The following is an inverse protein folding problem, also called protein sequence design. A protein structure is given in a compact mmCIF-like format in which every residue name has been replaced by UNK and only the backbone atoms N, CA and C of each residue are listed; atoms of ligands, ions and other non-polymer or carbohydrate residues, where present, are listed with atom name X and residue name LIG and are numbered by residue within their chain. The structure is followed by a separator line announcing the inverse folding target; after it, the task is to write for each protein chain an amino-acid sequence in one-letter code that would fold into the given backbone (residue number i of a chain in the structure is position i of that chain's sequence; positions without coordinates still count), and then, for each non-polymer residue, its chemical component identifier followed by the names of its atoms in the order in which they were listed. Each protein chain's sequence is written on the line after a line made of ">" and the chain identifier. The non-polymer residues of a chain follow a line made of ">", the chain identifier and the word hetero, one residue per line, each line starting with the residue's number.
data_IF_984921305161
#
_entry.id   IF_984921305161
#
_cell.length_a   1.000
_cell.length_b   1.000
_cell.length_c   1.000
_cell.angle_alpha   90.00
_cell.angle_beta   90.00
_cell.angle_gamma   90.00
#
_symmetry.space_group_name_H-M   'P 1'
#
loop_
_entity.id
_entity.type
_entity.pdbx_description
1 polymer ?
#
# COMPACT_ATOMS: atom_id res chain seq x y z
N UNK A 1 -7.07 7.26 19.82
CA UNK A 1 -5.65 6.62 20.61
C UNK A 1 -5.17 8.27 21.10
N UNK A 2 -4.21 7.49 22.31
CA UNK A 2 -3.67 9.02 23.37
C UNK A 2 -2.52 8.45 23.84
N UNK A 3 -1.69 9.70 23.72
CA UNK A 3 -0.44 9.74 24.51
C UNK A 3 -0.45 9.55 25.78
N UNK A 4 0.43 8.91 26.39
CA UNK A 4 0.98 8.71 27.95
C UNK A 4 1.66 8.40 28.31
N UNK A 5 2.43 8.52 29.49
CA UNK A 5 3.01 8.32 30.44
C UNK A 5 3.12 6.42 30.84
N UNK A 6 4.11 5.86 30.28
CA UNK A 6 4.71 4.76 30.32
C UNK A 6 5.98 4.58 30.70
N UNK A 7 5.85 3.88 32.14
CA UNK A 7 7.12 3.80 33.06
C UNK A 7 8.47 4.98 32.83
N UNK A 8 7.43 6.68 32.83
CA UNK A 8 8.61 7.86 32.01
C UNK A 8 9.07 7.95 31.33
N UNK A 9 8.29 7.13 30.00
CA UNK A 9 8.39 7.56 28.73
C UNK A 9 7.41 7.57 28.16
N UNK A 10 7.45 8.52 26.82
CA UNK A 10 6.63 8.73 26.24
C UNK A 10 5.75 7.19 25.57
N UNK A 11 4.22 6.76 25.58
CA UNK A 11 3.72 6.03 24.54
C UNK A 11 2.65 6.73 24.36
N UNK A 12 2.16 5.43 22.68
CA UNK A 12 0.94 5.87 22.31
C UNK A 12 -0.12 4.72 22.45
N UNK A 13 -1.26 5.17 23.50
CA UNK A 13 -2.69 3.91 24.05
C UNK A 13 -2.78 4.20 22.45
N UNK A 14 -3.66 2.96 21.79
CA UNK A 14 -4.31 3.13 20.28
C UNK A 14 -5.35 1.51 20.54
N UNK A 15 -6.61 1.81 19.96
CA UNK A 15 -7.37 0.46 20.39
C UNK A 15 -7.21 0.03 18.90
N UNK A 16 -6.82 -0.71 18.76
CA UNK A 16 -6.89 -2.09 17.73
C UNK A 16 -7.59 -2.52 17.48
N UNK A 17 -7.78 -3.04 15.90
CA UNK A 17 -8.54 -3.68 14.70
C UNK A 17 -9.27 -4.92 15.59
N UNK A 18 -8.64 -5.73 16.84
CA UNK A 18 -8.86 -6.85 17.56
C UNK A 18 -10.06 -6.37 18.72
N UNK A 19 -9.89 -4.94 18.52
CA UNK A 19 -10.51 -4.55 20.17
C UNK A 19 -9.88 -4.70 21.12
N UNK A 20 -8.56 -4.47 21.35
CA UNK A 20 -7.47 -4.58 22.00
C UNK A 20 -6.66 -3.54 22.53
N UNK A 21 -6.91 -2.84 23.77
CA UNK A 21 -6.12 -1.85 24.33
C UNK A 21 -4.23 -1.19 24.03
N UNK A 22 -3.74 -1.01 22.74
CA UNK A 22 -2.02 -1.55 22.26
C UNK A 22 -1.46 0.00 23.13
N UNK A 23 -0.59 -0.37 23.76
CA UNK A 23 0.54 0.71 23.92
C UNK A 23 1.45 0.65 23.40
N UNK A 24 2.29 1.23 22.24
CA UNK A 24 3.42 1.83 21.47
C UNK A 24 4.12 2.24 21.99
N UNK A 25 5.74 2.13 22.37
CA UNK A 25 6.70 2.71 23.00
C UNK A 25 7.14 4.13 21.95
N UNK A 26 6.86 5.38 22.45
CA UNK A 26 7.71 6.57 21.11
C UNK A 26 9.10 6.43 20.82
N UNK A 27 9.85 6.54 20.23
CA UNK A 27 11.03 6.04 19.68
C UNK A 27 11.20 7.32 19.26
N UNK A 28 12.69 8.24 19.35
CA UNK A 28 13.84 9.36 18.85
C UNK A 28 13.92 8.50 17.42
N UNK A 29 14.85 9.43 16.70
CA UNK A 29 15.17 8.96 15.84
C UNK A 29 16.58 7.75 15.99
N UNK A 30 16.91 7.81 16.97
CA UNK A 30 18.43 7.23 17.03
C UNK A 30 17.92 6.06 18.01
N UNK A 31 16.57 5.82 18.10
CA UNK A 31 16.33 4.35 18.73
C UNK A 31 15.71 4.08 20.58
N UNK A 32 15.97 5.41 21.26
CA UNK A 32 15.93 5.46 22.47
C UNK A 32 14.65 6.14 22.57
N UNK A 33 14.01 5.50 23.81
CA UNK A 33 12.87 5.99 24.59
C UNK A 33 12.65 7.61 24.65
N UNK A 34 11.53 8.37 24.46
CA UNK A 34 11.18 9.52 24.60
C UNK A 34 10.81 9.38 25.60
N UNK A 35 11.20 10.57 27.07
CA UNK A 35 11.06 10.75 27.96
C UNK A 35 9.63 11.51 27.95
N UNK A 36 8.55 10.98 28.69
CA UNK A 36 7.28 11.54 28.99
C UNK A 36 7.58 12.92 29.40
N UNK A 37 8.49 13.51 30.11
CA UNK A 37 8.67 14.91 30.81
C UNK A 37 9.12 16.10 29.44
N UNK A 38 9.81 15.22 28.15
CA UNK A 38 10.12 15.96 27.40
C UNK A 38 9.23 15.97 26.08
N UNK A 39 8.18 15.29 26.08
CA UNK A 39 7.41 15.24 25.37
C UNK A 39 6.40 16.66 24.54
N UNK A 40 6.49 17.67 25.90
CA UNK A 40 5.51 18.75 25.95
C UNK A 40 3.99 18.25 26.07
N UNK A 41 3.64 16.85 26.47
CA UNK A 41 2.33 16.51 26.48
C UNK A 41 1.52 16.62 27.73
N UNK A 42 2.28 17.27 28.92
CA UNK A 42 2.06 17.28 30.23
C UNK A 42 0.50 18.10 30.21
N UNK A 43 -0.65 18.01 30.94
CA UNK A 43 -1.82 18.89 31.18
C UNK A 43 -1.07 19.76 31.62
N UNK A 44 -0.97 21.06 31.13
CA UNK A 44 -0.99 22.15 31.62
C UNK A 44 -2.20 22.65 32.43
N UNK A 45 -3.71 22.36 32.00
CA UNK A 45 -4.64 22.77 32.66
C UNK A 45 -4.64 22.29 34.82
N UNK A 46 -3.53 21.11 34.83
CA UNK A 46 -3.61 20.74 36.11
C UNK A 46 -3.13 21.78 36.68
N UNK A 47 -2.27 22.54 36.46
CA UNK A 47 -1.22 23.64 36.87
C UNK A 47 -2.35 24.97 37.57
N UNK A 48 -3.69 24.58 36.98
CA UNK A 48 -4.60 25.79 37.13
C UNK A 48 -5.44 25.58 38.35
N UNK A 49 -5.56 26.55 39.14
CA UNK A 49 -6.61 26.75 40.18
C UNK A 49 -7.82 27.77 40.35
N UNK A 50 -8.50 27.62 40.50
CA UNK A 50 -9.82 28.43 41.16
C UNK A 50 -9.61 30.10 41.18
N UNK A 51 -8.22 30.31 42.03
CA UNK A 51 -7.40 31.38 42.82
C UNK A 51 -6.72 32.28 41.17
N UNK A 52 -6.87 31.26 40.61
CA UNK A 52 -6.01 32.05 39.12
C UNK A 52 -6.74 32.75 38.58
N UNK A 53 -8.24 32.71 38.80
CA UNK A 53 -9.15 33.55 37.79
C UNK A 53 -9.80 35.09 38.85
N UNK A 54 -9.96 35.97 37.90
CA UNK A 54 -10.90 37.07 38.51
C UNK A 54 -12.69 36.83 38.32
N UNK A 55 -13.19 37.18 38.76
CA UNK A 55 -14.58 37.11 39.15
C UNK A 55 -15.11 38.46 38.24
N UNK A 56 -15.63 38.21 37.23
CA UNK A 56 -16.16 38.62 36.42
C UNK A 56 -17.91 38.65 36.10
N UNK A 57 -18.88 40.09 36.30
CA UNK A 57 -20.28 40.10 35.33
C UNK A 57 -20.16 38.39 34.78
N UNK A 58 -21.11 37.47 35.44
CA UNK A 58 -21.65 36.27 34.69
C UNK A 58 -20.56 35.21 34.40
N UNK A 59 -19.04 35.21 35.39
CA UNK A 59 -18.10 33.80 34.76
C UNK A 59 -16.95 34.08 35.76
N UNK A 60 -15.62 33.99 35.31
CA UNK A 60 -14.10 34.04 35.61
C UNK A 60 -13.20 34.15 34.46
N UNK A 61 -12.80 34.79 34.50
CA UNK A 61 -11.41 35.09 33.67
C UNK A 61 -10.42 35.50 33.88
N UNK A 62 -9.48 34.09 33.32
CA UNK A 62 -7.94 34.09 32.91
C UNK A 62 -7.31 35.81 33.59
N UNK A 63 -6.48 36.15 34.33
CA UNK A 63 -5.91 37.55 34.56
C UNK A 63 -5.06 37.79 35.27
N UNK A 64 -3.84 36.32 35.84
CA UNK A 64 -3.02 36.51 35.95
C UNK A 64 -2.04 35.99 35.14
N UNK A 65 -0.96 36.33 34.46
CA UNK A 65 0.33 35.81 33.99
C UNK A 65 0.95 34.77 34.64
N UNK A 66 -0.11 32.99 34.60
CA UNK A 66 0.57 31.94 34.66
C UNK A 66 1.57 31.13 34.25
N UNK A 67 3.02 31.84 34.42
CA UNK A 67 4.16 31.34 33.40
C UNK A 67 4.13 29.86 33.29
N UNK A 68 3.46 29.01 34.67
CA UNK A 68 3.59 27.61 33.86
C UNK A 68 2.99 27.04 33.49
N UNK A 69 1.61 27.62 32.98
CA UNK A 69 0.43 27.15 32.03
C UNK A 69 0.99 28.10 31.11
N UNK A 70 1.16 29.37 30.46
CA UNK A 70 1.72 29.59 29.70
C UNK A 70 2.24 29.22 28.67
N UNK A 71 3.39 27.90 29.23
CA UNK A 71 4.84 27.95 28.60
C UNK A 71 4.37 26.41 28.11
N UNK A 72 3.53 25.50 29.09
CA UNK A 72 2.99 24.39 28.83
C UNK A 72 1.86 23.70 27.69
N UNK A 73 1.28 25.35 27.62
CA UNK A 73 -0.10 25.34 26.75
C UNK A 73 0.46 25.44 25.36
N UNK A 74 1.41 26.33 24.82
CA UNK A 74 1.87 26.34 23.75
C UNK A 74 2.09 24.40 23.38
N UNK A 75 2.99 23.99 24.03
CA UNK A 75 3.68 22.64 23.39
C UNK A 75 2.73 21.49 23.63
N UNK A 76 1.60 21.78 24.84
CA UNK A 76 0.52 20.73 24.45
C UNK A 76 -0.64 20.94 23.47
N UNK A 77 -0.97 22.21 23.01
CA UNK A 77 -1.73 22.34 21.66
C UNK A 77 -1.13 22.50 20.39
N UNK A 78 0.48 22.04 20.44
CA UNK A 78 1.45 21.57 19.87
C UNK A 78 1.14 19.78 18.96
N UNK A 79 1.19 19.74 19.74
CA UNK A 79 1.16 18.12 20.52
C UNK A 79 2.24 17.68 20.02
N UNK A 80 2.80 16.35 20.10
CA UNK A 80 4.77 16.28 19.96
C UNK A 80 5.18 16.10 18.66
N UNK A 81 5.89 16.56 18.50
CA UNK A 81 6.81 17.17 17.28
C UNK A 81 6.18 18.17 16.50
N UNK A 82 5.03 19.38 17.61
CA UNK A 82 4.81 20.07 16.37
C UNK A 82 5.60 20.95 16.78
N UNK A 83 5.40 22.33 15.52
CA UNK A 83 5.72 23.34 16.21
C UNK A 83 4.54 24.60 15.75
N UNK A 84 4.30 25.45 16.70
CA UNK A 84 3.31 26.75 16.69
C UNK A 84 3.47 27.90 17.41
N UNK A 85 3.33 28.80 16.37
CA UNK A 85 4.11 30.26 16.62
C UNK A 85 3.19 30.54 17.89
N UNK A 86 3.52 32.06 18.37
CA UNK A 86 3.56 32.68 19.54
C UNK A 86 1.46 32.95 19.60
N UNK A 87 1.11 33.18 20.84
CA UNK A 87 -0.22 33.25 21.24
C UNK A 87 -0.61 34.62 20.41
N UNK A 88 -1.76 35.03 20.11
CA UNK A 88 -2.42 36.20 19.23
C UNK A 88 -3.30 36.31 20.47
N UNK A 89 -4.09 35.29 20.87
CA UNK A 89 -4.82 35.15 22.41
C UNK A 89 -5.21 34.24 23.12
N UNK A 90 -5.51 34.60 24.20
CA UNK A 90 -5.85 33.15 25.13
C UNK A 90 -6.92 33.19 25.79
N UNK A 91 -8.20 33.29 25.93
CA UNK A 91 -9.12 33.52 27.31
C UNK A 91 -9.41 31.87 27.50
N UNK A 92 -9.76 31.98 28.81
CA UNK A 92 -10.91 31.34 29.19
C UNK A 92 -11.93 31.79 30.81
N UNK A 93 -12.72 31.20 30.20
CA UNK A 93 -14.09 31.93 30.48
C UNK A 93 -15.42 30.41 31.29
N UNK A 94 -15.74 31.02 32.62
CA UNK A 94 -16.82 29.43 33.31
C UNK A 94 -17.66 30.20 32.95
N UNK A 95 -18.84 29.23 32.31
CA UNK A 95 -20.21 28.98 32.31
C UNK A 95 -21.02 28.20 32.89
N UNK A 96 -21.33 28.29 34.24
CA UNK A 96 -21.57 27.24 35.07
C UNK A 96 -20.89 26.39 35.59
N UNK A 97 -21.62 25.14 34.96
CA UNK A 97 -20.16 23.74 35.27
C UNK A 97 -19.49 23.63 34.52
N UNK A 98 -19.30 24.48 33.51
CA UNK A 98 -18.13 24.08 32.48
C UNK A 98 -17.43 25.56 32.44
N UNK A 99 -15.96 25.42 31.62
CA UNK A 99 -14.88 26.62 31.22
C UNK A 99 -14.62 26.40 29.98
N UNK A 100 -15.36 27.29 29.30
CA UNK A 100 -14.90 27.85 27.71
C UNK A 100 -13.29 28.31 27.18
N UNK A 101 -12.72 27.72 26.66
CA UNK A 101 -11.76 28.48 26.05
C UNK A 101 -11.68 28.53 24.80
N UNK A 102 -10.89 29.67 24.38
CA UNK A 102 -10.81 30.27 23.06
C UNK A 102 -9.35 31.07 23.09
N UNK A 103 -8.64 30.31 22.28
CA UNK A 103 -7.42 30.47 21.93
C UNK A 103 -6.78 30.66 20.56
N UNK A 104 -5.80 31.76 19.81
CA UNK A 104 -5.45 31.68 19.10
C UNK A 104 -4.12 32.31 18.78
N UNK A 105 -3.48 31.77 17.78
CA UNK A 105 -1.90 31.87 17.30
C UNK A 105 -1.95 32.84 16.28
N UNK A 106 -0.99 33.30 16.91
CA UNK A 106 -0.28 34.48 15.59
C UNK A 106 -0.04 33.84 14.69
N UNK A 107 -0.89 34.74 13.09
CA UNK A 107 -0.40 34.20 11.80
C UNK A 107 0.39 34.02 11.22
N UNK A 108 0.89 32.88 10.61
CA UNK A 108 1.80 32.63 9.77
C UNK A 108 2.01 32.44 8.49
N UNK A 109 2.59 32.48 7.40
CA UNK A 109 2.77 32.54 6.01
C UNK A 109 2.76 31.05 5.78
N UNK A 110 2.18 30.62 5.17
CA UNK A 110 2.07 29.12 4.39
C UNK A 110 2.31 29.12 3.03
N UNK A 111 3.34 29.11 2.31
CA UNK A 111 3.52 29.07 1.11
C UNK A 111 2.61 27.16 0.04
N UNK A 112 1.19 28.14 -0.28
CA UNK A 112 0.48 27.35 -1.13
C UNK A 112 1.03 27.18 -2.54
N UNK A 113 1.38 26.22 -2.81
CA UNK A 113 1.87 25.57 -4.30
C UNK A 113 3.02 26.16 -5.02
N UNK A 114 4.22 26.43 -3.88
CA UNK A 114 5.14 27.20 -4.39
C UNK A 114 5.19 28.62 -4.31
N UNK A 115 4.31 29.15 -4.01
CA UNK A 115 4.48 30.90 -4.73
C UNK A 115 3.64 32.03 -4.59
N UNK A 116 2.37 31.34 -3.65
CA UNK A 116 1.55 31.76 -2.58
C UNK A 116 1.18 32.05 -1.33
N UNK A 117 1.64 32.98 -0.97
CA UNK A 117 2.10 33.09 0.74
C UNK A 117 0.59 33.30 1.07
N UNK A 118 -0.33 32.51 2.14
CA UNK A 118 -1.61 32.15 2.27
C UNK A 118 -1.42 32.87 3.96
N UNK A 119 -1.58 33.92 4.41
CA UNK A 119 -1.84 34.12 5.92
C UNK A 119 -2.74 32.91 6.22
N UNK A 120 -2.13 31.85 7.68
CA UNK A 120 -3.20 30.88 8.30
C UNK A 120 -3.01 31.49 9.85
N UNK A 121 -3.78 31.23 10.17
CA UNK A 121 -4.16 31.76 11.57
C UNK A 121 -5.10 30.53 11.96
N UNK A 122 -3.95 29.77 13.15
CA UNK A 122 -4.65 28.94 14.01
C UNK A 122 -5.40 29.13 15.34
N UNK A 123 -6.50 28.25 15.32
CA UNK A 123 -7.70 29.19 16.77
C UNK A 123 -7.99 27.46 16.87
N UNK A 124 -8.14 27.25 18.35
CA UNK A 124 -9.13 26.40 19.15
C UNK A 124 -9.84 27.02 20.21
N UNK A 125 -11.31 26.54 19.98
CA UNK A 125 -11.92 26.81 20.79
C UNK A 125 -12.93 25.37 21.46
N UNK A 126 -12.93 25.27 22.79
CA UNK A 126 -14.11 24.15 23.74
C UNK A 126 -14.22 24.61 25.18
N UNK A 127 -14.71 22.99 25.18
CA UNK A 127 -15.16 23.53 26.88
C UNK A 127 -15.14 22.18 27.67
N UNK A 128 -14.64 22.46 28.87
CA UNK A 128 -14.24 21.26 30.02
C UNK A 128 -15.21 21.52 31.22
N UNK A 129 -15.20 20.22 31.71
CA UNK A 129 -16.04 20.08 33.17
C UNK A 129 -15.41 20.65 34.24
N UNK A 130 -14.23 20.87 34.70
CA UNK A 130 -13.37 21.05 35.76
C UNK A 130 -11.52 20.78 35.25
N UNK A 131 -10.97 21.88 36.17
CA UNK A 131 -9.67 22.00 36.10
C UNK A 131 -9.16 20.31 36.40
N UNK A 132 -8.17 20.15 35.35
CA UNK A 132 -7.08 18.73 36.10
C UNK A 132 -7.75 17.25 35.90
N UNK A 133 -9.34 16.88 35.10
CA UNK A 133 -9.67 15.39 34.93
C UNK A 133 -9.09 15.16 33.66
N UNK A 134 -9.04 13.82 34.16
CA UNK A 134 -7.91 12.78 32.98
C UNK A 134 -8.79 12.44 31.49
N UNK A 135 -8.08 13.07 30.96
CA UNK A 135 -8.50 12.38 29.21
C UNK A 135 -9.25 11.16 29.53
N UNK A 136 -10.18 10.30 28.96
CA UNK A 136 -10.28 9.04 29.30
C UNK A 136 -9.72 8.46 27.74
N UNK A 137 -9.08 7.59 28.66
CA UNK A 137 -8.11 6.87 27.85
C UNK A 137 -9.18 5.29 26.55
N UNK A 138 -8.30 5.39 25.58
CA UNK A 138 -9.14 4.28 24.86
C UNK A 138 -9.16 3.43 25.51
N UNK A 139 -10.33 2.89 25.72
CA UNK A 139 -10.95 1.45 26.17
C UNK A 139 -11.47 0.51 25.15
N UNK A 140 -11.80 -0.85 25.33
CA UNK A 140 -12.02 -1.47 24.41
C UNK A 140 -13.93 -1.23 24.24
N UNK A 141 -14.06 -1.35 23.00
CA UNK A 141 -15.59 -1.31 22.68
C UNK A 141 -16.26 -2.33 23.38
N UNK A 142 -17.19 -2.22 24.46
CA UNK A 142 -17.91 -2.95 25.04
C UNK A 142 -19.57 -3.56 24.68
N UNK A 143 -18.92 -4.42 23.66
CA UNK A 143 -20.06 -5.17 22.91
C UNK A 143 -19.27 -6.78 22.78
N UNK A 144 -20.11 -7.47 22.82
CA UNK A 144 -19.69 -9.31 23.06
C UNK A 144 -19.01 -9.40 21.75
N UNK A 145 -18.33 -10.08 21.68
CA UNK A 145 -17.62 -10.88 20.72
C UNK A 145 -18.98 -11.77 19.94
N UNK A 146 -19.23 -11.87 18.44
CA UNK A 146 -19.46 -12.56 17.90
C UNK A 146 -18.82 -14.49 17.54
N UNK A 147 -19.49 -14.94 17.81
CA UNK A 147 -18.87 -16.62 17.42
C UNK A 147 -19.00 -17.00 16.40
N UNK A 148 -20.00 -16.32 15.33
CA UNK A 148 -19.75 -16.32 13.88
C UNK A 148 -19.41 -15.62 13.35
N UNK A 149 -18.80 -14.52 14.04
CA UNK A 149 -17.88 -13.46 13.14
C UNK A 149 -16.40 -14.03 13.20
N UNK A 150 -15.82 -14.19 14.37
CA UNK A 150 -14.64 -15.20 14.48
C UNK A 150 -14.08 -15.98 14.46
N UNK A 151 -15.06 -17.22 13.92
CA UNK A 151 -15.20 -18.53 13.36
C UNK A 151 -15.18 -17.89 11.97
N UNK A 152 -15.80 -16.93 11.07
CA UNK A 152 -15.34 -16.70 9.69
C UNK A 152 -14.08 -16.11 9.64
N UNK A 153 -13.49 -15.10 10.58
CA UNK A 153 -11.93 -14.75 10.26
C UNK A 153 -10.92 -15.67 10.73
N UNK A 154 -11.01 -16.39 11.26
CA UNK A 154 -10.84 -17.85 11.88
C UNK A 154 -9.94 -18.76 10.56
N UNK A 155 -11.09 -18.55 9.35
CA UNK A 155 -11.05 -19.50 8.42
C UNK A 155 -10.37 -18.66 7.45
N UNK A 156 -10.66 -17.73 7.05
CA UNK A 156 -9.75 -16.72 6.62
C UNK A 156 -8.00 -16.58 6.67
N UNK A 157 -7.90 -16.94 8.13
CA UNK A 157 -6.54 -16.67 8.98
C UNK A 157 -5.71 -18.07 8.60
N UNK A 158 -6.75 -19.19 8.06
CA UNK A 158 -6.24 -20.36 7.94
C UNK A 158 -5.27 -20.35 6.10
N UNK A 159 -5.71 -19.62 5.34
CA UNK A 159 -5.06 -19.13 4.15
C UNK A 159 -5.12 -20.31 3.49
N UNK A 160 -6.75 -20.99 4.08
CA UNK A 160 -6.98 -21.91 2.35
C UNK A 160 -8.40 -21.89 1.85
N UNK A 161 -8.56 -21.33 0.58
CA UNK A 161 -9.37 -20.95 0.44
C UNK A 161 -9.27 -20.12 -1.32
N UNK A 162 -11.18 -20.18 -1.77
CA UNK A 162 -10.87 -19.32 -2.81
C UNK A 162 -11.28 -18.02 -2.88
N UNK A 163 -10.90 -17.20 -3.65
CA UNK A 163 -10.78 -15.35 -3.29
C UNK A 163 -11.68 -14.89 -4.82
N UNK A 164 -12.53 -14.58 -5.02
CA UNK A 164 -13.15 -13.56 -5.91
C UNK A 164 -12.91 -12.26 -5.92
N UNK A 165 -12.98 -11.32 -6.50
CA UNK A 165 -13.22 -9.93 -6.24
C UNK A 165 -13.22 -9.01 -7.07
N UNK A 166 -14.23 -8.28 -7.38
CA UNK A 166 -14.96 -7.85 -8.42
C UNK A 166 -15.13 -6.11 -8.18
N UNK A 167 -14.79 -5.45 -8.64
CA UNK A 167 -14.43 -3.95 -9.17
C UNK A 167 -15.40 -3.24 -10.02
N UNK A 168 -16.38 -2.84 -9.38
CA UNK A 168 -17.63 -1.61 -9.92
C UNK A 168 -17.11 -0.39 -10.14
N UNK A 169 -17.32 0.79 -10.88
CA UNK A 169 -17.51 2.16 -10.98
C UNK A 169 -18.99 2.72 -11.51
N UNK A 170 -19.17 3.30 -11.13
CA UNK A 170 -20.49 4.09 -11.47
C UNK A 170 -20.10 5.38 -12.62
N UNK A 171 -20.14 5.27 -13.51
CA UNK A 171 -19.68 5.72 -14.71
C UNK A 171 -20.20 7.07 -15.10
N UNK A 172 -21.77 6.75 -14.74
CA UNK A 172 -22.65 7.96 -14.98
C UNK A 172 -23.57 8.34 -14.42
N UNK A 173 -24.02 9.22 -14.57
CA UNK A 173 -25.26 10.07 -13.66
C UNK A 173 -26.31 9.20 -12.93
N UNK A 174 -26.76 8.18 -14.10
CA UNK A 174 -27.74 7.64 -13.74
C UNK A 174 -27.92 6.10 -12.75
N UNK A 175 -26.60 6.61 -11.76
CA UNK A 175 -26.85 4.96 -10.82
C UNK A 175 -26.09 3.92 -11.04
N UNK A 176 -25.66 3.61 -12.18
CA UNK A 176 -25.19 2.57 -12.72
C UNK A 176 -24.05 1.66 -12.02
N UNK A 177 -23.61 0.69 -11.20
CA UNK A 177 -22.45 0.60 -11.60
C UNK A 177 -22.25 -0.66 -12.91
N UNK A 178 -21.05 -0.50 -13.06
CA UNK A 178 -20.08 -0.93 -14.37
C UNK A 178 -19.06 -1.61 -13.80
N UNK A 179 -19.15 -2.72 -14.62
CA UNK A 179 -17.70 -4.20 -14.06
C UNK A 179 -16.48 -3.00 -14.79
N UNK A 180 -15.20 -2.79 -13.39
CA UNK A 180 -13.61 -2.34 -14.26
C UNK A 180 -12.75 -3.17 -13.76
N UNK A 181 -12.89 -4.39 -13.19
CA UNK A 181 -11.60 -5.64 -13.21
C UNK A 181 -12.27 -6.68 -12.21
N UNK A 182 -11.88 -7.80 -12.86
CA UNK A 182 -11.98 -8.71 -11.53
C UNK A 182 -10.93 -9.86 -11.27
N UNK A 183 -10.93 -9.85 -9.92
CA UNK A 183 -9.71 -10.83 -9.71
C UNK A 183 -9.91 -12.62 -8.94
N UNK A 184 -9.62 -13.28 -9.71
CA UNK A 184 -9.68 -14.82 -9.10
C UNK A 184 -8.29 -14.86 -8.35
N UNK A 185 -8.67 -16.24 -7.44
CA UNK A 185 -7.54 -16.28 -6.25
C UNK A 185 -7.75 -17.73 -5.56
N UNK A 186 -6.68 -18.19 -5.38
CA UNK A 186 -6.78 -19.02 -4.44
C UNK A 186 -5.52 -19.25 -3.67
N UNK A 187 -5.52 -19.74 -2.33
CA UNK A 187 -4.94 -19.34 -1.26
C UNK A 187 -4.69 -21.09 -0.40
N UNK A 188 -3.47 -21.30 -0.55
CA UNK A 188 -3.07 -22.70 0.04
C UNK A 188 -2.25 -22.49 1.40
N UNK A 189 -1.82 -22.84 2.34
CA UNK A 189 -0.83 -22.50 3.45
C UNK A 189 0.58 -22.54 2.48
N UNK A 190 1.20 -23.24 1.71
CA UNK A 190 2.38 -23.25 0.83
C UNK A 190 2.17 -22.79 -0.35
N UNK A 191 1.38 -22.42 -1.31
CA UNK A 191 0.89 -21.44 -2.03
C UNK A 191 -0.08 -20.96 -2.24
N UNK A 192 0.15 -19.81 -3.25
CA UNK A 192 -1.28 -18.85 -3.64
C UNK A 192 -1.16 -18.13 -5.12
N UNK A 193 -2.26 -18.70 -5.85
CA UNK A 193 -2.26 -18.20 -7.32
C UNK A 193 -3.43 -16.91 -7.46
N UNK A 194 -3.27 -16.59 -8.34
CA UNK A 194 -4.00 -15.18 -8.76
C UNK A 194 -4.51 -14.86 -10.44
N UNK A 195 -5.26 -14.82 -10.70
CA UNK A 195 -5.40 -14.32 -11.96
C UNK A 195 -6.07 -12.67 -12.30
N UNK A 196 -5.42 -11.56 -12.73
CA UNK A 196 -6.57 -10.34 -12.85
C UNK A 196 -7.12 -10.32 -14.17
N UNK A 197 -7.71 -9.78 -14.48
CA UNK A 197 -8.79 -9.10 -15.60
C UNK A 197 -9.42 -7.95 -15.69
N UNK A 198 -8.98 -7.27 -16.64
CA UNK A 198 -9.83 -6.16 -17.38
C UNK A 198 -10.55 -6.07 -18.59
N UNK A 199 -11.84 -5.56 -18.28
CA UNK A 199 -12.67 -6.27 -19.82
C UNK A 199 -12.84 -7.87 -20.97
N UNK A 200 -12.53 -8.34 -19.68
CA UNK A 200 -12.83 -9.67 -20.04
C UNK A 200 -11.43 -10.01 -20.20
N UNK A 201 -10.04 -9.16 -20.54
CA UNK A 201 -8.63 -9.80 -20.82
C UNK A 201 -7.77 -10.26 -19.76
N UNK A 202 -7.09 -11.20 -19.54
CA UNK A 202 -6.03 -11.04 -18.30
C UNK A 202 -4.99 -10.40 -18.32
N UNK A 203 -4.30 -9.54 -17.44
CA UNK A 203 -3.49 -8.67 -17.43
C UNK A 203 -2.39 -8.87 -16.65
N UNK A 204 -2.91 -9.68 -15.49
CA UNK A 204 -1.69 -10.70 -14.34
C UNK A 204 -2.06 -12.27 -14.29
N UNK A 205 -1.31 -12.91 -14.41
CA UNK A 205 -1.95 -14.22 -13.77
C UNK A 205 -0.86 -15.07 -13.32
N UNK A 206 -0.40 -15.40 -12.70
CA UNK A 206 0.56 -15.93 -11.50
C UNK A 206 0.34 -16.46 -10.25
N UNK A 207 1.37 -17.17 -9.79
CA UNK A 207 1.09 -17.70 -8.20
C UNK A 207 2.75 -17.62 -7.59
N UNK A 208 2.58 -17.62 -6.17
CA UNK A 208 3.45 -17.96 -5.15
C UNK A 208 3.75 -18.91 -4.94
N UNK A 209 3.94 -20.36 -4.67
CA UNK A 209 5.32 -21.30 -4.36
C UNK A 209 5.85 -21.14 -3.49
N UNK A 210 6.35 -22.19 -2.11
CA UNK A 210 7.20 -22.11 -1.12
C UNK A 210 8.12 -23.11 -1.77
N UNK A 211 9.11 -23.18 -1.66
CA UNK A 211 10.62 -24.27 -2.07
C UNK A 211 10.81 -24.71 -1.10
N UNK A 212 11.90 -25.40 -0.53
CA UNK A 212 12.18 -26.56 0.14
C UNK A 212 13.09 -25.91 1.74
N UNK A 213 13.24 -24.66 1.57
CA UNK A 213 13.36 -23.92 2.69
C UNK A 213 12.72 -23.16 3.47
N UNK A 214 11.35 -23.44 2.44
CA UNK A 214 9.86 -22.76 2.64
C UNK A 214 9.94 -20.73 2.09
N UNK A 215 10.60 -20.83 1.53
CA UNK A 215 10.77 -19.26 0.89
C UNK A 215 10.04 -19.33 -0.40
N UNK A 216 9.45 -18.12 -0.66
CA UNK A 216 8.32 -18.21 -1.48
C UNK A 216 9.28 -17.83 -3.42
N UNK A 217 8.82 -18.75 -4.23
CA UNK A 217 9.25 -18.08 -5.50
C UNK A 217 7.62 -17.99 -6.24
N UNK A 218 8.30 -16.77 -7.45
CA UNK A 218 7.19 -16.44 -7.97
C UNK A 218 7.10 -17.45 -9.24
N UNK A 219 5.96 -17.73 -10.13
CA UNK A 219 5.37 -18.46 -11.01
C UNK A 219 4.77 -17.44 -12.10
N UNK A 220 4.94 -17.17 -13.64
CA UNK A 220 3.92 -16.53 -14.17
C UNK A 220 2.92 -17.79 -15.29
N UNK A 221 2.04 -17.36 -15.78
CA UNK A 221 1.34 -18.16 -16.01
C UNK A 221 1.79 -17.88 -17.74
N UNK A 222 1.75 -18.52 -18.60
CA UNK A 222 1.33 -18.37 -20.09
C UNK A 222 1.50 -18.90 -20.97
N UNK A 223 0.49 -18.95 -21.54
CA UNK A 223 0.16 -20.22 -22.69
C UNK A 223 -1.02 -21.47 -22.08
N UNK A 224 -0.99 -21.41 -21.58
CA UNK A 224 -1.29 -22.31 -20.29
C UNK A 224 -0.12 -23.62 -19.28
N UNK A 225 1.20 -22.35 -19.27
CA UNK A 225 1.74 -23.40 -18.70
C UNK A 225 2.57 -22.45 -17.84
N UNK A 226 3.16 -22.41 -16.57
CA UNK A 226 3.78 -22.09 -15.42
C UNK A 226 5.33 -22.16 -15.55
N UNK A 227 5.91 -20.90 -15.65
CA UNK A 227 7.48 -20.54 -15.54
C UNK A 227 7.31 -19.74 -13.91
N UNK A 228 9.14 -19.68 -14.01
CA UNK A 228 9.91 -19.29 -12.87
C UNK A 228 9.75 -18.02 -13.25
N UNK A 229 9.32 -16.52 -12.86
CA UNK A 229 9.43 -15.23 -13.21
C UNK A 229 11.00 -14.93 -12.67
N UNK A 230 11.65 -15.89 -11.09
CA UNK A 230 13.03 -15.15 -11.42
C UNK A 230 13.61 -15.99 -10.87
N UNK A 231 14.68 -16.65 -10.84
CA UNK A 231 16.02 -17.58 -10.09
C UNK A 231 16.11 -17.85 -9.06
N UNK A 232 15.81 -16.92 -7.79
CA UNK A 232 16.15 -16.92 -6.75
C UNK A 232 14.59 -16.34 -5.72
N UNK A 233 14.56 -17.20 -4.77
CA UNK A 233 13.29 -17.02 -3.85
C UNK A 233 13.33 -15.94 -3.33
N UNK A 234 12.63 -15.16 -2.39
CA UNK A 234 12.35 -14.25 -2.17
C UNK A 234 11.59 -15.09 -0.24
N UNK A 235 12.76 -13.77 0.70
CA UNK A 235 12.59 -15.00 2.19
C UNK A 235 10.83 -14.47 2.62
N UNK A 236 9.91 -14.09 1.57
CA UNK A 236 8.41 -13.78 2.23
C UNK A 236 7.68 -15.39 2.08
N UNK A 237 7.14 -15.11 3.30
CA UNK A 237 6.13 -16.31 3.59
C UNK A 237 4.69 -15.97 2.56
N UNK A 238 4.19 -17.05 2.59
CA UNK A 238 2.63 -17.05 2.10
C UNK A 238 1.95 -15.72 2.43
N UNK A 239 2.07 -16.15 3.69
CA UNK A 239 1.11 -15.53 4.75
C UNK A 239 1.31 -13.54 4.77
N UNK A 240 2.38 -13.48 4.36
CA UNK A 240 3.34 -12.21 3.86
C UNK A 240 2.08 -11.43 3.01
N UNK A 241 1.57 -12.29 2.15
CA UNK A 241 1.09 -12.11 0.73
C UNK A 241 -0.56 -11.29 1.16
N UNK A 242 -1.05 -11.75 2.21
CA UNK A 242 -2.47 -11.47 2.86
C UNK A 242 -2.87 -10.87 4.31
N UNK A 243 -3.73 -9.85 4.05
CA UNK A 243 -4.44 -9.31 5.47
C UNK A 243 -4.41 -10.85 6.07
N UNK A 244 -3.93 -9.69 7.27
CA UNK A 244 -3.73 -11.41 8.95
C UNK A 244 -4.90 -11.34 9.02
N UNK A 245 -6.34 -10.25 8.52
CA UNK A 245 -7.46 -10.81 8.85
C UNK A 245 -8.02 -10.35 10.79
N UNK A 246 -7.00 -10.06 11.74
CA UNK A 246 -7.43 -9.39 12.74
C UNK A 246 -8.32 -8.17 12.67
N UNK A 247 -9.52 -9.37 13.05
CA UNK A 247 -10.88 -7.96 13.17
C UNK A 247 -12.05 -8.55 14.20
N UNK A 248 -12.06 -7.57 14.97
CA UNK A 248 -13.63 -8.01 16.00
C UNK A 248 -14.82 -7.59 15.31
N UNK A 249 -15.56 -8.52 15.95
CA UNK A 249 -17.00 -7.96 15.52
C UNK A 249 -17.51 -6.88 16.18
N UNK A 250 -16.98 -6.10 17.48
CA UNK A 250 -17.22 -4.66 18.09
C UNK A 250 -17.26 -3.69 17.26
N UNK A 251 -16.68 -3.37 16.31
CA UNK A 251 -16.57 -2.14 15.27
C UNK A 251 -18.09 -2.42 14.37
N UNK A 252 -18.84 -3.27 14.43
CA UNK A 252 -19.90 -3.48 13.52
C UNK A 252 -21.41 -3.32 13.87
N UNK A 253 -22.12 -3.27 13.59
CA UNK A 253 -23.91 -3.66 13.99
C UNK A 253 -24.31 -4.98 12.83
N UNK A 254 -24.57 -6.07 13.49
CA UNK A 254 -24.96 -7.00 13.46
C UNK A 254 -26.38 -6.85 13.21
N UNK A 255 -27.20 -7.20 11.57
CA UNK A 255 -28.44 -7.18 11.25
C UNK A 255 -28.60 -8.71 10.89
N UNK A 256 -29.21 -9.66 11.12
CA UNK A 256 -29.05 -11.28 10.69
C UNK A 256 -27.80 -11.83 10.51
N UNK A 257 -27.23 -11.80 9.24
CA UNK A 257 -26.06 -12.05 8.96
C UNK A 257 -24.77 -11.13 8.48
N UNK A 258 -25.67 -10.13 8.30
CA UNK A 258 -24.70 -8.96 7.88
C UNK A 258 -24.38 -8.33 9.11
N UNK A 259 -22.72 -7.76 8.58
CA UNK A 259 -21.86 -7.43 9.92
C UNK A 259 -21.70 -5.37 9.23
N UNK A 260 -22.27 -4.27 9.65
CA UNK A 260 -22.11 -3.54 8.81
C UNK A 260 -21.08 -2.10 9.58
N UNK A 261 -19.67 -2.00 8.66
CA UNK A 261 -19.27 -1.19 10.14
C UNK A 261 -20.10 0.20 10.49
N UNK A 262 -19.70 0.42 12.20
CA UNK A 262 -19.67 1.56 12.99
C UNK A 262 -19.26 2.77 12.40
N UNK A 263 -20.10 3.79 11.93
CA UNK A 263 -19.22 5.13 11.02
C UNK A 263 -18.32 5.23 12.15
N UNK A 264 -18.59 5.42 13.47
CA UNK A 264 -17.89 6.10 14.40
C UNK A 264 -16.42 5.53 13.82
N UNK A 265 -16.11 4.30 13.80
CA UNK A 265 -15.23 3.62 13.46
C UNK A 265 -14.17 3.79 12.12
N UNK A 266 -14.88 4.10 11.28
CA UNK A 266 -14.23 4.26 10.04
C UNK A 266 -12.93 4.71 9.82
N UNK A 267 -12.72 5.93 10.88
CA UNK A 267 -11.20 5.80 10.91
C UNK A 267 -10.36 4.91 11.05
N UNK A 268 -10.70 3.60 11.48
CA UNK A 268 -9.74 2.80 11.94
C UNK A 268 -9.54 1.23 11.20
N UNK A 269 -10.42 1.57 9.83
CA UNK A 269 -10.27 0.66 8.83
C UNK A 269 -9.90 2.19 7.15
N UNK A 270 -8.71 2.29 7.04
CA UNK A 270 -8.13 3.24 6.22
C UNK A 270 -8.68 2.93 4.79
N UNK A 271 -8.46 1.38 4.44
CA UNK A 271 -8.57 0.84 2.82
C UNK A 271 -8.97 -0.43 3.10
N UNK A 272 -9.62 -0.95 1.41
CA UNK A 272 -9.90 -2.34 1.64
C UNK A 272 -9.00 -3.26 1.72
N UNK A 273 -7.42 -3.18 1.58
CA UNK A 273 -6.64 -3.69 1.68
C UNK A 273 -6.52 -4.53 3.14
N UNK A 274 -7.09 -4.28 3.92
CA UNK A 274 -7.36 -4.85 5.07
C UNK A 274 -8.03 -6.31 4.55
N UNK A 275 -8.84 -6.27 3.67
CA UNK A 275 -9.28 -7.47 3.56
C UNK A 275 -9.16 -8.12 1.84
N UNK A 276 -8.13 -7.40 1.82
CA UNK A 276 -7.54 -8.07 0.05
C UNK A 276 -5.87 -7.94 -0.20
N UNK A 277 -5.51 -8.32 -0.77
CA UNK A 277 -4.00 -7.79 -1.26
C UNK A 277 -4.24 -6.96 -2.60
N UNK A 278 -5.26 -6.95 -3.45
CA UNK A 278 -5.62 -6.82 -4.61
C UNK A 278 -6.19 -5.71 -4.87
N UNK A 279 -6.55 -4.90 -3.94
CA UNK A 279 -6.88 -3.63 -3.66
C UNK A 279 -6.51 -2.57 -2.79
N UNK A 280 -6.56 -1.12 -2.55
CA UNK A 280 -5.94 -0.14 -1.56
C UNK A 280 -6.61 0.96 -2.02
N UNK A 281 -8.63 0.79 -1.99
CA UNK A 281 -9.17 2.06 -1.80
C UNK A 281 -9.79 1.98 -0.23
N UNK A 282 -9.98 3.54 -0.30
CA UNK A 282 -10.83 3.92 0.84
C UNK A 282 -11.70 2.59 1.37
N UNK A 283 -12.15 3.20 2.52
CA UNK A 283 -13.63 2.64 3.10
C UNK A 283 -14.45 3.51 3.57
N UNK A 284 -15.31 3.18 2.82
CA UNK A 284 -16.56 3.97 2.97
C UNK A 284 -18.30 3.29 3.60
N UNK A 285 -19.07 2.99 3.01
CA UNK A 285 -19.76 1.73 3.65
C UNK A 285 -19.08 0.41 3.58
N UNK A 286 -18.59 0.22 4.52
CA UNK A 286 -18.09 -1.64 4.62
C UNK A 286 -19.25 -2.18 5.38
N UNK A 287 -19.28 -3.35 4.70
CA UNK A 287 -20.53 -4.66 4.94
C UNK A 287 -19.79 -6.28 4.97
N UNK A 288 -19.71 -6.61 5.75
CA UNK A 288 -19.06 -8.07 5.88
C UNK A 288 -20.59 -9.33 6.09
N UNK A 289 -20.90 -10.21 5.30
CA UNK A 289 -21.87 -10.93 5.18
C UNK A 289 -21.45 -12.34 5.12
N UNK A 290 -22.14 -13.23 6.25
CA UNK A 290 -21.34 -14.49 6.74
C UNK A 290 -22.51 -15.60 5.64
N UNK A 291 -21.94 -16.16 4.88
CA UNK A 291 -23.06 -17.30 4.89
C UNK A 291 -22.58 -18.45 5.18
N UNK A 292 -23.21 -19.91 4.90
CA UNK A 292 -22.56 -20.78 4.80
C UNK A 292 -21.53 -21.64 3.69
N UNK A 293 -20.02 -21.63 4.30
CA UNK A 293 -18.95 -21.75 3.63
C UNK A 293 -18.81 -20.57 2.52
N UNK A 294 -19.14 -18.89 3.16
CA UNK A 294 -18.84 -17.81 2.10
C UNK A 294 -19.05 -16.69 3.01
N UNK A 295 -17.85 -15.76 2.75
CA UNK A 295 -17.71 -15.03 3.22
C UNK A 295 -17.77 -14.01 2.44
N UNK A 296 -18.68 -12.38 2.32
CA UNK A 296 -18.58 -11.63 1.40
C UNK A 296 -18.50 -10.06 2.08
N UNK A 297 -17.18 -9.44 1.87
CA UNK A 297 -16.55 -8.08 2.44
C UNK A 297 -17.56 -7.00 1.05
N UNK A 298 -18.01 -6.31 1.60
CA UNK A 298 -18.58 -5.02 0.33
C UNK A 298 -17.94 -3.53 0.40
N UNK A 299 -17.58 -2.76 0.31
CA UNK A 299 -17.21 -1.79 0.03
C UNK A 299 -17.85 -0.83 -0.60
N UNK A 300 -18.72 0.37 -0.41
CA UNK A 300 -19.49 1.19 -1.56
C UNK A 300 -19.01 2.73 -1.12
N UNK A 301 -18.07 3.15 -1.89
CA UNK A 301 -17.92 4.54 -1.91
C UNK A 301 -18.91 5.73 -2.62
N UNK A 302 -19.10 6.64 -2.12
CA UNK A 302 -19.71 8.07 -2.88
C UNK A 302 -18.88 8.14 -3.17
N UNK A 303 -18.85 8.85 -4.70
CA UNK A 303 -18.12 9.60 -5.52
C UNK A 303 -18.17 11.36 -5.19
N UNK A 304 -17.23 11.99 -5.30
CA UNK A 304 -17.57 12.95 -5.44
C UNK A 304 -18.38 14.03 -6.40
N UNK A 305 -19.03 13.33 -7.33
CA UNK A 305 -20.18 13.65 -8.05
C UNK A 305 -19.16 14.25 -9.05
N UNK A 306 -17.79 14.47 -9.26
CA UNK A 306 -17.08 15.16 -10.76
C UNK A 306 -17.25 14.29 -11.66
N UNK A 307 -17.16 14.96 -13.05
CA UNK A 307 -17.66 14.23 -14.35
C UNK A 307 -17.05 13.11 -14.64
N UNK A 308 -15.91 12.35 -14.29
CA UNK A 308 -15.66 11.02 -14.49
C UNK A 308 -15.66 9.76 -13.54
N UNK A 309 -16.48 10.07 -12.22
CA UNK A 309 -16.48 9.00 -11.28
C UNK A 309 -17.40 9.31 -10.31
N UNK A 310 -18.40 8.88 -10.22
CA UNK A 310 -19.66 8.90 -9.31
C UNK A 310 -20.07 8.17 -8.27
N UNK A 311 -18.95 7.39 -8.24
CA UNK A 311 -18.73 6.24 -7.08
C UNK A 311 -17.92 4.76 -7.27
N UNK A 312 -17.26 3.99 -6.35
CA UNK A 312 -16.85 2.55 -6.66
C UNK A 312 -17.58 1.57 -5.70
N UNK A 313 -17.73 0.33 -5.93
CA UNK A 313 -18.13 -0.65 -5.38
C UNK A 313 -17.23 -1.81 -5.65
N UNK A 314 -16.41 -1.97 -4.37
CA UNK A 314 -15.90 -3.57 -4.18
C UNK A 314 -16.32 -4.52 -3.81
N UNK A 315 -16.39 -5.48 -4.41
CA UNK A 315 -16.88 -6.71 -3.75
C UNK A 315 -16.01 -7.87 -3.48
N UNK A 316 -15.63 -8.95 -2.57
CA UNK A 316 -14.56 -9.73 -2.27
C UNK A 316 -15.42 -10.53 -1.46
N UNK A 317 -15.47 -11.95 -2.24
CA UNK A 317 -15.86 -12.89 -1.74
C UNK A 317 -14.91 -13.65 -1.61
N UNK A 318 -14.65 -14.52 -0.37
CA UNK A 318 -13.98 -15.86 0.14
C UNK A 318 -15.09 -17.02 0.39
N UNK A 319 -14.60 -18.45 -0.44
CA UNK A 319 -15.32 -19.13 -0.44
C UNK A 319 -14.35 -20.58 -0.23
N UNK A 320 -14.90 -21.71 -0.38
CA UNK A 320 -14.18 -23.07 -0.35
C UNK A 320 -13.25 -23.20 0.62
N UNK A 321 -13.78 -23.09 2.00
CA UNK A 321 -12.78 -23.17 2.89
C UNK A 321 -12.10 -24.31 3.47
N UNK A 322 -11.19 -24.33 3.21
CA UNK A 322 -10.40 -26.00 3.63
C UNK A 322 -10.32 -26.61 2.71
N UNK A 323 -10.68 -26.59 1.42
CA UNK A 323 -10.77 -26.89 0.30
C UNK A 323 -10.11 -26.79 -0.61
N UNK A 324 -9.34 -25.44 -0.83
CA UNK A 324 -8.52 -25.34 -1.84
C UNK A 324 -7.39 -26.18 -1.91
N UNK A 325 -6.49 -26.45 -2.79
CA UNK A 325 -5.85 -27.39 -3.72
C UNK A 325 -4.34 -26.41 -3.47
N UNK A 326 -3.39 -27.07 -2.81
CA UNK A 326 -2.22 -26.50 -3.65
C UNK A 326 -1.77 -26.37 -4.99
N UNK A 327 -0.50 -25.58 -5.06
CA UNK A 327 -0.05 -25.54 -6.99
C UNK A 327 0.31 -26.65 -7.24
N UNK A 328 0.35 -27.29 -8.16
CA UNK A 328 1.14 -28.44 -8.55
C UNK A 328 3.03 -28.32 -8.86
N UNK A 329 3.81 -28.13 -7.93
CA UNK A 329 5.18 -27.53 -8.56
C UNK A 329 5.89 -28.32 -8.95
N UNK A 330 5.00 -29.23 -9.91
CA UNK A 330 6.10 -30.04 -10.49
C UNK A 330 5.78 -29.61 -11.79
N UNK A 331 4.73 -29.13 -12.04
CA UNK A 331 4.44 -28.41 -13.85
C UNK A 331 4.77 -26.82 -14.02
N UNK A 332 5.34 -26.72 -12.63
CA UNK A 332 6.54 -25.24 -13.02
C UNK A 332 7.47 -25.36 -13.85
N UNK A 333 8.18 -24.96 -15.09
CA UNK A 333 9.43 -24.52 -15.97
C UNK A 333 9.81 -24.01 -15.84
N UNK A 334 11.30 -24.53 -15.74
CA UNK A 334 12.77 -23.24 -15.96
C UNK A 334 13.14 -23.13 -16.78
N UNK A 335 12.75 -23.11 -18.24
CA UNK A 335 13.20 -22.58 -19.15
C UNK A 335 12.05 -21.64 -20.21
N UNK A 336 12.11 -20.66 -19.94
CA UNK A 336 11.09 -19.51 -20.61
C UNK A 336 11.55 -19.63 -22.09
N UNK A 337 12.96 -20.11 -22.71
CA UNK A 337 13.11 -19.70 -23.95
C UNK A 337 12.32 -20.29 -25.21
N UNK A 338 11.24 -20.85 -25.18
CA UNK A 338 10.10 -21.20 -26.08
C UNK A 338 9.12 -20.07 -26.24
N UNK A 339 8.80 -19.42 -25.56
CA UNK A 339 7.88 -18.25 -25.05
C UNK A 339 8.13 -16.92 -26.23
N UNK A 340 7.48 -16.77 -27.29
CA UNK A 340 8.17 -15.51 -27.75
C UNK A 340 7.31 -14.19 -26.94
N UNK A 341 8.50 -12.97 -27.04
CA UNK A 341 8.23 -11.84 -26.58
C UNK A 341 7.17 -11.37 -26.40
N UNK A 342 6.49 -11.61 -27.46
CA UNK A 342 4.64 -11.37 -27.67
C UNK A 342 3.83 -11.44 -26.43
N UNK A 343 4.34 -12.83 -25.80
CA UNK A 343 3.38 -13.59 -24.68
C UNK A 343 4.20 -12.87 -23.45
N UNK A 344 5.41 -12.71 -23.59
CA UNK A 344 6.35 -12.15 -21.91
C UNK A 344 5.88 -10.24 -21.79
N UNK A 345 5.59 -9.80 -22.68
CA UNK A 345 5.20 -8.81 -22.59
C UNK A 345 3.65 -8.24 -22.98
N UNK A 346 3.55 -8.96 -21.64
CA UNK A 346 1.66 -8.59 -21.30
C UNK A 346 0.85 -7.73 -21.98
N UNK A 347 1.19 -6.45 -22.01
CA UNK A 347 1.06 -5.68 -22.47
C UNK A 347 0.89 -5.12 -23.90
N UNK A 348 -0.45 -5.56 -24.61
CA UNK A 348 -0.79 -5.70 -26.49
C UNK A 348 -0.22 -3.86 -26.76
N UNK A 349 -0.63 -2.75 -25.94
CA UNK A 349 -0.13 -1.74 -26.53
C UNK A 349 1.19 -1.07 -26.41
N UNK A 350 2.26 -1.41 -25.38
CA UNK A 350 3.66 -1.71 -25.00
C UNK A 350 4.03 -2.23 -26.16
N UNK A 351 3.67 -3.89 -26.90
CA UNK A 351 4.21 -4.50 -27.85
C UNK A 351 3.75 -4.41 -28.78
N UNK A 352 2.84 -3.47 -28.99
CA UNK A 352 2.80 -3.02 -30.36
C UNK A 352 3.77 -1.73 -30.50
N UNK A 353 3.32 -0.97 -29.81
CA UNK A 353 4.37 0.25 -29.72
C UNK A 353 5.74 -0.08 -30.25
N UNK A 354 6.18 -0.92 -29.64
CA UNK A 354 7.73 -1.33 -29.21
C UNK A 354 8.03 -2.17 -30.86
N UNK A 355 6.71 -2.78 -31.10
CA UNK A 355 6.78 -3.74 -32.63
C UNK A 355 6.90 -2.67 -33.46
N UNK A 356 6.31 -1.35 -33.53
CA UNK A 356 6.42 -0.76 -34.60
C UNK A 356 7.63 0.11 -34.83
N UNK A 357 7.79 0.50 -33.61
CA UNK A 357 9.29 1.65 -33.81
C UNK A 357 10.84 1.05 -33.92
N UNK A 358 10.49 -0.88 -34.00
CA UNK A 358 11.79 -1.73 -34.61
C UNK A 358 11.30 -1.74 -36.01
N UNK A 359 10.53 -1.58 -36.72
CA UNK A 359 10.14 -2.00 -38.16
C UNK A 359 8.96 -3.32 -37.99
N UNK A 360 8.76 -3.69 -37.01
CA UNK A 360 7.31 -5.16 -37.01
C UNK A 360 8.04 -5.89 -36.40
N UNK A 361 7.43 -6.71 -35.96
CA UNK A 361 7.19 -7.82 -34.87
C UNK A 361 8.25 -8.81 -35.44
N UNK A 362 8.74 -8.52 -36.77
CA UNK A 362 9.27 -9.68 -37.32
C UNK A 362 10.75 -9.41 -37.09
N UNK A 363 10.83 -7.86 -36.54
CA UNK A 363 11.88 -7.54 -35.98
C UNK A 363 12.51 -8.09 -34.26
N UNK A 364 11.52 -7.81 -33.73
CA UNK A 364 11.66 -8.35 -32.03
C UNK A 364 11.43 -9.91 -32.22
N UNK A 365 11.32 -10.46 -33.26
CA UNK A 365 11.44 -11.96 -33.48
C UNK A 365 12.71 -12.53 -34.03
N UNK A 366 13.61 -12.03 -34.15
CA UNK A 366 14.84 -11.77 -34.22
C UNK A 366 15.73 -12.13 -33.36
N UNK A 367 15.05 -11.02 -31.71
CA UNK A 367 15.86 -10.95 -30.87
C UNK A 367 15.36 -11.95 -29.57
N UNK A 368 16.36 -13.08 -29.32
CA UNK A 368 16.26 -14.21 -28.53
C UNK A 368 16.11 -13.73 -27.54
N UNK A 369 14.70 -14.41 -26.79
CA UNK A 369 14.05 -14.60 -25.52
C UNK A 369 15.30 -14.45 -24.09
N UNK A 370 15.19 -13.69 -23.82
CA UNK A 370 16.72 -14.24 -22.23
C UNK A 370 16.41 -15.92 -21.94
N UNK A 371 15.24 -16.35 -21.58
CA UNK A 371 15.46 -17.82 -21.59
C UNK A 371 15.77 -18.42 -19.71
N UNK A 372 15.14 -19.56 -19.50
CA UNK A 372 16.00 -19.69 -18.19
C UNK A 372 14.39 -19.43 -17.87
N UNK A 373 15.08 -18.36 -16.32
CA UNK A 373 14.17 -18.59 -15.20
C UNK A 373 13.57 -16.93 -15.82
N UNK A 374 13.72 -16.82 -16.41
CA UNK A 374 13.32 -15.07 -16.79
C UNK A 374 12.07 -14.59 -17.58
N UNK A 375 11.08 -15.48 -17.02
CA UNK A 375 10.29 -15.07 -17.63
C UNK A 375 9.33 -13.74 -17.57
N UNK A 376 9.63 -13.06 -16.73
CA UNK A 376 8.64 -11.79 -16.64
C UNK A 376 9.88 -10.27 -17.52
N UNK A 377 10.34 -9.84 -17.79
CA UNK A 377 10.95 -9.63 -18.67
C UNK A 377 10.37 -7.96 -18.83
N UNK A 378 10.87 -6.91 -17.78
CA UNK A 378 9.94 -5.61 -18.22
C UNK A 378 10.63 -4.85 -19.26
N UNK A 379 9.50 -4.01 -20.02
CA UNK A 379 10.11 -3.31 -20.87
C UNK A 379 9.89 -2.07 -20.86
N UNK A 380 10.78 -1.15 -20.91
CA UNK A 380 11.42 0.54 -20.94
C UNK A 380 11.82 1.25 -21.76
N UNK A 381 10.87 2.65 -21.86
CA UNK A 381 10.97 3.21 -23.28
C UNK A 381 12.09 4.65 -22.55
N UNK A 382 12.86 5.06 -23.13
CA UNK A 382 13.58 6.54 -22.75
C UNK A 382 14.45 6.94 -24.12
N UNK A 383 13.93 7.23 -24.77
CA UNK A 383 14.46 7.57 -26.46
C UNK A 383 14.96 5.98 -27.13
N UNK A 384 15.09 4.89 -26.34
CA UNK A 384 15.52 3.56 -26.96
C UNK A 384 14.88 2.62 -26.15
N UNK A 385 14.59 1.30 -26.63
CA UNK A 385 13.75 0.33 -25.57
C UNK A 385 14.90 -0.34 -24.87
N UNK A 386 14.23 -0.51 -23.76
CA UNK A 386 15.04 -1.25 -23.02
C UNK A 386 14.20 -2.60 -22.35
N UNK A 387 14.68 -3.60 -22.39
CA UNK A 387 14.03 -4.92 -21.86
C UNK A 387 15.08 -5.56 -20.72
N UNK A 388 14.51 -5.66 -19.51
CA UNK A 388 15.54 -6.37 -18.28
C UNK A 388 14.60 -7.04 -17.42
N UNK A 389 15.66 -8.07 -16.36
CA UNK A 389 14.83 -8.63 -15.58
C UNK A 389 15.74 -8.28 -14.28
N UNK A 390 15.32 -7.81 -12.98
CA UNK A 390 15.81 -8.00 -11.77
C UNK A 390 16.42 -9.23 -11.07
N UNK A 391 17.34 -9.33 -10.68
CA UNK A 391 18.36 -10.23 -9.92
C UNK A 391 18.82 -9.70 -8.82
N UNK A 392 18.86 -11.01 -7.98
CA UNK A 392 19.49 -10.88 -6.39
C UNK A 392 20.65 -10.41 -6.65
N UNK A 393 21.50 -10.59 -7.27
CA UNK A 393 23.19 -10.43 -6.99
C UNK A 393 23.84 -9.57 -8.01
N UNK A 394 24.69 -8.96 -7.52
CA UNK A 394 25.65 -8.80 -8.85
C UNK A 394 26.27 -9.55 -9.52
N UNK A 395 26.43 -10.79 -8.97
CA UNK A 395 27.13 -12.25 -9.50
C UNK A 395 26.09 -12.26 -10.43
N UNK A 396 24.58 -13.01 -10.13
CA UNK A 396 23.87 -13.35 -11.22
C UNK A 396 23.19 -12.03 -12.27
N UNK A 397 23.29 -11.12 -12.23
CA UNK A 397 23.80 -10.37 -13.08
C UNK A 397 24.87 -9.98 -14.21
N UNK A 398 25.89 -10.45 -13.51
CA UNK A 398 27.16 -10.76 -14.53
C UNK A 398 26.69 -12.33 -15.65
N UNK A 399 26.55 -13.12 -14.98
CA UNK A 399 26.01 -14.39 -15.41
C UNK A 399 25.17 -14.46 -15.92
N UNK A 400 24.04 -13.35 -15.89
CA UNK A 400 23.10 -13.20 -17.07
C UNK A 400 24.00 -12.99 -18.39
N UNK A 401 24.39 -12.01 -17.77
CA UNK A 401 25.34 -10.75 -19.44
C UNK A 401 26.14 -11.84 -20.36
N UNK A 402 26.64 -13.29 -19.58
CA UNK A 402 27.40 -13.87 -20.40
C UNK A 402 26.79 -14.82 -20.68
N UNK A 403 25.59 -15.25 -20.34
CA UNK A 403 24.88 -16.11 -20.65
C UNK A 403 24.28 -15.66 -21.96
N UNK A 404 23.20 -14.93 -21.82
CA UNK A 404 22.82 -14.12 -22.98
C UNK A 404 23.61 -13.79 -24.17
N UNK A 405 24.86 -13.29 -24.01
CA UNK A 405 25.83 -12.68 -24.88
C UNK A 405 26.24 -14.33 -25.83
N UNK A 406 26.28 -15.26 -25.17
CA UNK A 406 26.40 -16.55 -25.78
C UNK A 406 24.79 -16.95 -26.46
N UNK A 407 24.21 -16.93 -25.99
CA UNK A 407 22.67 -16.79 -27.02
C UNK A 407 22.23 -16.01 -28.16
N UNK A 408 23.19 -14.75 -28.02
CA UNK A 408 23.16 -13.95 -29.43
C UNK A 408 24.09 -14.38 -30.08
N UNK A 409 25.47 -14.60 -30.13
CA UNK A 409 25.89 -15.17 -30.74
C UNK A 409 25.65 -16.24 -31.70
N UNK A 410 24.60 -17.34 -30.76
CA UNK A 410 24.58 -18.28 -31.44
C UNK A 410 23.22 -18.26 -32.92
N UNK A 411 22.24 -17.19 -32.09
CA UNK A 411 21.27 -16.53 -33.15
C UNK A 411 21.74 -15.83 -34.32
N UNK A 412 23.19 -15.91 -34.47
CA UNK A 412 23.47 -14.99 -35.98
C UNK A 412 24.41 -13.45 -35.33
N UNK A 413 24.33 -13.00 -34.34
CA UNK A 413 24.12 -11.53 -34.09
C UNK A 413 25.63 -11.52 -33.90
N UNK A 414 26.62 -10.70 -34.42
CA UNK A 414 28.04 -10.57 -34.58
C UNK A 414 28.60 -9.18 -33.58
N UNK A 415 29.43 -10.12 -32.89
CA UNK A 415 29.86 -8.99 -32.11
C UNK A 415 30.85 -7.75 -32.45
N UNK A 416 30.47 -6.76 -32.38
CA UNK A 416 31.05 -5.18 -32.36
C UNK A 416 31.58 -4.53 -31.20
N UNK A 417 33.16 -3.88 -31.12
CA UNK A 417 33.30 -3.27 -30.11
C UNK A 417 33.95 -2.22 -30.61
N UNK A 418 33.43 -0.75 -30.21
CA UNK A 418 33.67 0.56 -30.15
C UNK A 418 33.93 0.93 -28.98
N UNK A 419 34.72 2.02 -28.61
CA UNK A 419 35.17 2.58 -26.78
C UNK A 419 35.06 1.98 -26.10
N UNK A 420 35.36 0.60 -26.29
CA UNK A 420 35.30 -0.58 -24.67
C UNK A 420 33.73 -0.73 -24.32
N UNK A 421 32.59 -0.23 -25.18
CA UNK A 421 31.25 -1.03 -24.98
C UNK A 421 31.32 -2.31 -26.28
N UNK A 422 30.61 -3.52 -25.59
CA UNK A 422 30.03 -4.65 -26.51
C UNK A 422 28.70 -4.38 -26.90
N UNK A 423 28.86 -4.15 -28.31
CA UNK A 423 27.37 -4.15 -29.13
C UNK A 423 27.08 -5.39 -29.75
N UNK A 424 25.94 -6.01 -30.20
CA UNK A 424 25.84 -7.21 -30.81
C UNK A 424 25.09 -6.60 -31.94
N UNK A 425 25.30 -6.97 -33.12
CA UNK A 425 24.99 -6.46 -34.11
C UNK A 425 24.24 -7.52 -35.43
N UNK A 426 23.03 -7.47 -35.89
CA UNK A 426 22.27 -8.32 -37.09
C UNK A 426 21.96 -7.56 -37.73
N UNK A 427 22.26 -7.63 -39.50
CA UNK A 427 21.06 -7.20 -40.89
C UNK A 427 19.98 -7.81 -40.71
N UNK A 428 19.12 -6.82 -40.60
CA UNK A 428 17.46 -6.66 -40.87
C UNK A 428 17.32 -7.00 -42.36
N UNK A 429 17.38 -6.02 -42.87
CA UNK A 429 18.04 -6.39 -44.67
C UNK A 429 19.18 -5.04 -44.68
N UNK A 430 19.18 -4.87 -46.51
CA UNK A 430 20.62 -4.48 -46.90
C UNK A 430 20.38 -3.02 -46.06
N UNK A 431 19.49 -2.03 -45.85
CA UNK A 431 19.54 -0.86 -45.31
C UNK A 431 19.10 -0.61 -43.96
N UNK A 432 18.98 -1.55 -43.04
CA UNK A 432 18.48 -1.60 -41.65
C UNK A 432 19.45 -2.95 -40.48
N UNK A 433 19.95 -2.36 -39.41
CA UNK A 433 20.83 -3.18 -38.83
C UNK A 433 20.43 -2.77 -37.42
N UNK A 434 19.96 -4.16 -36.44
CA UNK A 434 19.65 -4.40 -35.31
C UNK A 434 20.79 -4.30 -34.03
N UNK A 435 20.74 -3.04 -33.67
CA UNK A 435 22.08 -2.91 -32.52
C UNK A 435 21.43 -3.53 -31.12
N UNK A 436 22.20 -4.13 -30.28
CA UNK A 436 21.38 -4.68 -28.86
C UNK A 436 23.02 -4.35 -28.43
N UNK A 437 22.72 -3.76 -26.67
CA UNK A 437 23.66 -3.41 -25.92
C UNK A 437 23.45 -4.34 -24.84
N UNK A 438 24.52 -5.67 -24.22
CA UNK A 438 23.81 -6.44 -22.90
C UNK A 438 24.79 -5.76 -22.14
N UNK A 439 23.79 -5.36 -20.99
CA UNK A 439 24.67 -4.97 -19.62
C UNK A 439 23.49 -4.93 -18.38
N UNK A 440 24.39 -4.82 -17.20
CA UNK A 440 23.91 -4.75 -15.67
C UNK A 440 24.49 -3.84 -15.24
N UNK A 441 23.21 -3.48 -14.32
CA UNK A 441 23.56 -2.02 -13.52
C UNK A 441 22.70 -2.58 -12.20
N UNK A 442 22.95 -1.45 -11.51
CA UNK A 442 22.77 -1.40 -9.74
C UNK A 442 21.53 -0.64 -9.66
N UNK A 443 20.31 -0.62 -9.63
CA UNK A 443 19.73 0.84 -9.10
C UNK A 443 19.00 0.87 -7.46
N UNK A 444 19.80 1.41 -6.82
CA UNK A 444 19.25 1.36 -5.38
C UNK A 444 19.80 0.08 -4.76
N UNK A 445 18.79 -0.43 -4.34
CA UNK A 445 19.09 -2.12 -3.60
C UNK A 445 19.02 -3.15 -4.91
N UNK A 446 18.58 -2.81 -5.95
CA UNK A 446 18.29 -3.95 -7.08
C UNK A 446 19.43 -3.75 -7.91
N UNK A 447 19.67 -5.54 -8.46
CA UNK A 447 20.85 -6.04 -9.36
C UNK A 447 19.59 -6.02 -10.57
N UNK A 448 20.21 -5.30 -11.93
CA UNK A 448 19.77 -5.48 -13.08
C UNK A 448 20.03 -5.64 -14.19
N UNK A 449 19.42 -6.64 -15.19
CA UNK A 449 19.95 -7.11 -16.21
C UNK A 449 19.43 -7.28 -17.56
N UNK A 450 19.92 -6.46 -18.56
CA UNK A 450 19.23 -6.72 -19.62
C UNK A 450 19.77 -5.83 -21.11
N UNK A 451 18.86 -5.93 -21.79
CA UNK A 451 19.41 -5.43 -23.49
C UNK A 451 18.78 -3.98 -23.83
N UNK A 452 19.65 -3.30 -24.27
CA UNK A 452 18.92 -2.00 -24.93
C UNK A 452 19.09 -1.98 -26.17
N UNK A 453 17.88 -2.26 -26.86
CA UNK A 453 17.49 -2.60 -28.41
C UNK A 453 17.66 -1.21 -29.16
N UNK A 454 18.08 -1.11 -30.34
CA UNK A 454 18.28 0.13 -31.68
C UNK A 454 17.76 -0.69 -32.75
N UNK A 455 17.25 -0.05 -33.87
CA UNK A 455 17.60 -0.22 -35.20
C UNK A 455 18.66 1.18 -35.86
N UNK A 456 19.40 0.58 -36.28
CA UNK A 456 20.24 2.23 -36.96
C UNK A 456 20.10 1.83 -39.10
N UNK A 457 20.01 2.56 -39.50
CA UNK A 457 19.64 2.91 -40.90
C UNK A 457 21.58 3.15 -41.47
N UNK A 458 21.72 1.82 -42.23
CA UNK A 458 22.88 1.94 -42.72
C UNK A 458 22.86 3.28 -43.71
N UNK A 459 23.76 4.31 -43.51
CA UNK A 459 23.95 5.54 -44.10
C UNK A 459 24.28 5.20 -46.21
#
# INVERSE_FOLDING_TARGET
>A
ETYVESQGSLALLSLSRNNEVEQTPIKSKKGNDVPWASAGLENPFASLKEEDFESVDGGYRYSASHFAFESKIKSFFAGYGGSIGSFASLSLKKEGDLIALSLAFEPYTATLLGTVGASVTKSYTGTFQSFGEEVPLPTPIQKEEDGDFSSAMADLRALNFKTHVKNEVKKYKDGRFSDSGETDATACPDSFSYTIQNGGKVTDDAAYILDASGDSQRLVHYGGSSYYASGEASKAKIEDYWPDFKISSAFFNKEGNVYTLDRQYAGMFPSTSLFTPFLSDTIGNLTITLEEGKVTIQNVNDGYGTSSNFGNRHTIEYSSFGSASSFDKSKALYDCSSLPWKQMIRDEEAYSEFSKSLGGSSVISLIPVFGGVYSEPKLIENGVYYLYVSLPSEEKSRSFVDSYSAKLLASGFQKSSSSGEVTYQKAIDEQKTLVLDVYSFQDGASYDAGILIGVNENA
#
